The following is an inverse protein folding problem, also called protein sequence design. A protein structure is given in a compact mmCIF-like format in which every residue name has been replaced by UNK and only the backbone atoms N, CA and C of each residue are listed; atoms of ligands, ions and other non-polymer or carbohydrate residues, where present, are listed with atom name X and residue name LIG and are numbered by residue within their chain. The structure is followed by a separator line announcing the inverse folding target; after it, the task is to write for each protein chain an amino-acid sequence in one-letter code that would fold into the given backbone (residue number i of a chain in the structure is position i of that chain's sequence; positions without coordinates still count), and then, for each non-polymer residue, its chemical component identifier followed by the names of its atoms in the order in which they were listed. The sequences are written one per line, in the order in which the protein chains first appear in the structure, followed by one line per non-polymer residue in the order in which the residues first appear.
data_IF_288105670445
#
_entry.id   IF_288105670445
#
_cell.length_a   1.000
_cell.length_b   1.000
_cell.length_c   1.000
_cell.angle_alpha   90.00
_cell.angle_beta   90.00
_cell.angle_gamma   90.00
#
_symmetry.space_group_name_H-M   'P 1'
#
loop_
_entity.id
_entity.type
_entity.pdbx_description
1 polymer ?
#
# COMPACT_ATOMS: atom_id res chain seq x y z
N UNK A 1 -5.77 23.15 -33.69
CA UNK A 1 -4.75 23.00 -32.74
C UNK A 1 -5.14 20.76 -31.97
N UNK A 2 -5.15 20.11 -32.76
CA UNK A 2 -5.52 18.97 -32.29
C UNK A 2 -4.32 18.57 -31.57
N UNK A 3 -3.86 18.65 -30.37
CA UNK A 3 -3.00 17.95 -29.40
C UNK A 3 -2.92 16.52 -29.43
N UNK A 4 -2.05 16.16 -30.40
CA UNK A 4 -1.97 14.29 -30.11
C UNK A 4 -1.57 14.00 -28.95
N UNK A 5 -2.56 13.71 -27.72
CA UNK A 5 -1.88 13.16 -26.06
C UNK A 5 -1.25 12.38 -26.48
N UNK A 6 -0.09 12.26 -26.40
CA UNK A 6 1.02 10.66 -26.37
C UNK A 6 0.14 9.85 -25.67
N UNK A 7 0.57 9.11 -26.19
CA UNK A 7 -0.37 7.69 -25.50
C UNK A 7 0.65 7.11 -25.00
N UNK A 8 1.48 7.15 -24.94
CA UNK A 8 3.09 6.89 -23.94
C UNK A 8 2.58 7.32 -22.79
N UNK A 9 2.10 8.72 -22.60
CA UNK A 9 1.57 9.10 -20.79
C UNK A 9 0.80 8.19 -20.01
N UNK A 10 -0.27 7.15 -20.60
CA UNK A 10 -0.98 6.60 -20.22
C UNK A 10 0.04 4.86 -20.20
N UNK A 11 1.07 4.67 -20.92
CA UNK A 11 1.62 3.27 -20.22
C UNK A 11 2.96 3.87 -18.99
N UNK A 12 2.83 4.91 -19.24
CA UNK A 12 4.19 5.47 -18.19
C UNK A 12 3.65 6.12 -16.29
N UNK A 13 2.58 5.80 -16.18
CA UNK A 13 1.88 6.27 -15.54
C UNK A 13 1.26 5.27 -14.98
N UNK A 14 -0.23 4.43 -15.85
CA UNK A 14 -0.65 3.90 -15.66
C UNK A 14 0.18 2.11 -15.00
N UNK A 15 0.86 1.92 -15.73
CA UNK A 15 1.77 1.42 -15.38
C UNK A 15 2.05 0.89 -14.24
N UNK A 16 2.49 2.04 -13.48
CA UNK A 16 3.06 1.79 -12.09
C UNK A 16 2.68 1.64 -11.60
N UNK A 17 1.08 2.85 -11.74
CA UNK A 17 0.10 2.59 -10.78
C UNK A 17 -0.51 0.97 -10.24
N UNK A 18 -0.94 0.58 -11.97
CA UNK A 18 -1.38 -0.97 -11.76
C UNK A 18 -0.09 -1.62 -11.11
N UNK A 19 1.01 -1.79 -11.23
CA UNK A 19 2.04 -2.49 -10.40
C UNK A 19 1.88 -2.32 -9.32
N UNK A 20 2.12 -0.85 -8.70
CA UNK A 20 1.67 -0.97 -7.19
C UNK A 20 0.50 -1.25 -6.76
N UNK A 21 -0.60 -1.21 -7.65
CA UNK A 21 -2.13 -1.90 -6.73
C UNK A 21 -2.05 -3.33 -6.55
N UNK A 22 -1.39 -4.01 -8.23
CA UNK A 22 -1.24 -5.04 -7.89
C UNK A 22 -0.72 -6.02 -6.86
N UNK A 23 0.84 -5.41 -6.45
CA UNK A 23 1.75 -5.57 -5.45
C UNK A 23 0.56 -5.22 -3.50
N UNK A 24 0.08 -4.19 -3.97
CA UNK A 24 -0.64 -3.83 -2.57
C UNK A 24 -1.69 -4.72 -2.42
N UNK A 25 -2.36 -5.33 -3.50
CA UNK A 25 -3.56 -6.61 -3.15
C UNK A 25 -2.80 -7.84 -3.03
N UNK A 26 -1.61 -7.87 -3.32
CA UNK A 26 -0.38 -9.04 -3.34
C UNK A 26 -0.14 -9.21 -1.72
N UNK A 27 0.22 -7.95 -1.22
CA UNK A 27 0.59 -7.71 0.34
C UNK A 27 -0.85 -8.84 1.08
N UNK A 28 -1.38 -8.01 0.84
CA UNK A 28 -2.80 -8.18 1.47
C UNK A 28 -3.43 -9.52 1.66
N UNK A 29 -3.35 -10.42 0.62
CA UNK A 29 -3.37 -12.01 0.31
C UNK A 29 -2.07 -12.63 1.13
N UNK A 30 -1.22 -12.65 0.96
CA UNK A 30 0.47 -13.48 0.96
C UNK A 30 0.36 -13.74 2.35
N UNK A 31 -0.53 -12.75 3.73
CA UNK A 31 -0.44 -13.66 4.52
C UNK A 31 -1.22 -14.88 4.63
N UNK A 32 -2.14 -14.96 4.01
CA UNK A 32 -3.44 -16.21 3.91
C UNK A 32 -2.95 -17.44 3.31
N UNK A 33 -2.22 -17.21 2.27
CA UNK A 33 -1.30 -18.08 1.53
C UNK A 33 -0.50 -18.49 2.24
N UNK A 34 0.35 -17.41 2.86
CA UNK A 34 1.51 -18.33 3.81
C UNK A 34 1.04 -18.73 4.93
N UNK A 35 0.24 -18.74 5.76
CA UNK A 35 0.06 -19.62 7.10
C UNK A 35 -0.24 -20.72 6.75
N UNK A 36 -1.56 -20.97 5.86
CA UNK A 36 -1.25 -22.49 5.19
C UNK A 36 0.17 -23.06 4.86
N UNK A 37 1.00 -22.15 4.13
CA UNK A 37 2.05 -22.71 3.01
C UNK A 37 3.10 -23.29 3.86
N UNK A 38 3.10 -22.88 5.39
CA UNK A 38 4.04 -23.42 6.11
C UNK A 38 4.65 -22.69 7.43
N UNK A 39 4.33 -21.20 7.35
CA UNK A 39 4.47 -20.15 8.07
C UNK A 39 3.78 -20.19 9.50
N UNK A 40 3.02 -21.35 9.58
CA UNK A 40 2.50 -21.80 10.97
C UNK A 40 3.30 -22.50 11.63
N UNK A 41 3.72 -23.79 11.02
CA UNK A 41 4.82 -24.65 11.71
C UNK A 41 5.83 -24.31 12.16
N UNK A 42 6.58 -23.14 10.83
CA UNK A 42 8.06 -22.24 11.35
C UNK A 42 8.06 -21.03 12.70
N UNK A 43 7.06 -21.09 12.24
CA UNK A 43 6.74 -19.65 13.51
C UNK A 43 5.90 -20.14 14.70
N UNK A 44 5.50 -21.33 14.80
CA UNK A 44 4.49 -21.56 15.98
C UNK A 44 3.60 -20.70 16.01
N UNK A 45 3.28 -19.81 14.99
CA UNK A 45 1.44 -18.95 14.61
C UNK A 45 0.02 -20.09 14.54
N UNK A 46 -0.56 -19.27 15.84
CA UNK A 46 -1.58 -19.97 16.46
C UNK A 46 -2.78 -19.08 15.76
N UNK A 47 -4.01 -20.13 15.03
CA UNK A 47 -4.55 -19.33 14.59
C UNK A 47 -4.97 -18.16 15.02
N UNK A 48 -5.48 -17.89 16.40
CA UNK A 48 -5.32 -16.75 16.79
C UNK A 48 -4.74 -15.27 16.34
N UNK A 49 -3.58 -15.89 16.62
CA UNK A 49 -2.37 -14.86 15.88
C UNK A 49 -2.83 -14.53 14.87
N UNK A 50 -2.86 -15.86 13.76
CA UNK A 50 -3.30 -15.11 12.08
C UNK A 50 -4.53 -13.90 12.26
N UNK A 51 -5.39 -14.25 13.32
CA UNK A 51 -6.07 -13.28 13.15
C UNK A 51 -6.42 -11.58 13.67
N UNK A 52 -5.60 -12.02 14.80
CA UNK A 52 -4.51 -10.43 14.88
C UNK A 52 -3.73 -10.16 13.99
N UNK A 53 -2.87 -10.66 13.26
CA UNK A 53 -2.46 -9.93 12.38
C UNK A 53 -2.98 -9.49 10.99
N UNK A 54 -4.04 -9.88 10.55
CA UNK A 54 -5.37 -9.63 9.80
C UNK A 54 -5.78 -8.16 10.34
N UNK A 55 -5.91 -8.19 11.69
CA UNK A 55 -7.09 -7.42 12.27
C UNK A 55 -5.96 -5.74 12.44
N UNK A 56 -4.82 -6.25 12.93
CA UNK A 56 -3.70 -4.86 13.25
C UNK A 56 -3.61 -4.17 12.04
N UNK A 57 -3.65 -5.00 10.94
CA UNK A 57 -2.88 -4.02 9.52
C UNK A 57 -4.58 -3.30 8.97
N UNK A 58 -5.51 -3.50 9.88
CA UNK A 58 -6.42 -2.84 9.55
C UNK A 58 -6.65 -1.65 10.68
N UNK A 59 -6.07 -1.61 11.80
CA UNK A 59 -6.08 -0.71 13.00
C UNK A 59 -5.26 0.44 12.59
N UNK A 60 -3.38 0.07 11.76
CA UNK A 60 -2.57 0.69 11.22
C UNK A 60 -3.30 1.74 10.19
N UNK A 61 -3.44 0.70 9.32
CA UNK A 61 -4.67 1.78 7.93
C UNK A 61 -5.65 2.72 8.32
N UNK A 62 -6.40 2.55 9.57
CA UNK A 62 -6.90 3.88 10.11
C UNK A 62 -6.14 4.53 10.09
N UNK A 63 -5.29 4.66 11.28
CA UNK A 63 -4.57 5.43 11.54
C UNK A 63 -3.66 6.50 10.47
N UNK A 64 -3.47 6.46 9.48
CA UNK A 64 -2.87 7.28 8.30
C UNK A 64 -4.28 7.83 7.10
N UNK A 65 -5.33 6.85 7.32
CA UNK A 65 -6.70 7.24 6.66
C UNK A 65 -7.18 8.43 6.95
N UNK A 66 -7.17 8.61 8.39
CA UNK A 66 -8.01 9.78 8.53
C UNK A 66 -7.12 11.12 8.73
N UNK A 67 -5.54 10.99 8.83
CA UNK A 67 -4.83 12.36 9.03
C UNK A 67 -4.88 12.62 7.16
N UNK A 68 -4.11 11.45 6.86
CA UNK A 68 -4.24 11.10 4.98
C UNK A 68 -5.56 11.76 4.02
N UNK A 69 -6.43 11.53 4.65
CA UNK A 69 -7.66 12.31 4.23
C UNK A 69 -7.97 13.99 4.44
N UNK A 70 -7.14 14.52 5.42
CA UNK A 70 -7.02 15.72 5.58
C UNK A 70 -5.95 16.02 5.16
N UNK A 71 -4.92 15.69 4.92
CA UNK A 71 -3.68 16.32 4.26
C UNK A 71 -3.68 16.21 2.60
N UNK A 72 -4.78 15.30 2.29
CA UNK A 72 -5.38 15.37 0.45
C UNK A 72 -6.34 16.58 0.17
N UNK A 73 -6.76 17.12 1.74
CA UNK A 73 -7.85 18.19 1.35
C UNK A 73 -6.93 19.71 1.69
N UNK A 74 -5.67 19.75 2.44
CA UNK A 74 -5.52 20.96 3.06
C UNK A 74 -3.65 21.19 2.81
N UNK A 75 -3.40 19.76 2.35
CA UNK A 75 -1.70 19.87 2.18
C UNK A 75 -1.12 19.86 1.05
N UNK A 76 0.47 20.07 1.35
CA UNK A 76 1.07 19.22 -0.14
C UNK A 76 1.42 18.32 -0.11
N UNK A 77 0.49 17.52 -0.77
CA UNK A 77 0.50 15.92 -0.48
C UNK A 77 1.36 15.27 -1.65
N UNK A 78 2.07 15.75 -2.48
CA UNK A 78 3.04 15.56 -3.22
C UNK A 78 4.29 14.57 -2.43
N UNK A 79 4.63 15.41 -1.34
CA UNK A 79 6.05 15.05 -0.48
C UNK A 79 5.71 13.65 0.46
N UNK A 80 4.74 13.63 1.17
CA UNK A 80 3.94 12.94 1.82
C UNK A 80 3.81 11.66 1.49
N UNK A 81 3.76 11.64 0.36
CA UNK A 81 3.02 10.76 -0.69
C UNK A 81 4.07 9.82 -1.13
N UNK A 82 5.19 10.30 -1.91
CA UNK A 82 6.77 9.98 -2.11
C UNK A 82 7.26 9.38 -0.88
N UNK A 83 6.92 9.67 0.48
CA UNK A 83 7.45 9.05 1.98
C UNK A 83 6.77 8.00 2.07
N UNK A 84 6.03 8.11 2.08
CA UNK A 84 4.59 6.70 1.89
C UNK A 84 4.94 5.17 0.94
N UNK A 85 4.64 5.75 -0.04
CA UNK A 85 5.32 5.24 -1.13
C UNK A 85 6.53 4.50 -0.80
N UNK A 86 7.74 5.29 -0.48
CA UNK A 86 9.14 4.73 -0.22
C UNK A 86 8.60 3.96 1.35
N UNK A 87 8.32 3.97 2.00
CA UNK A 87 8.04 3.41 3.42
C UNK A 87 7.17 2.06 3.12
N UNK A 88 6.40 2.08 2.32
CA UNK A 88 5.70 1.13 2.36
C UNK A 88 6.20 -0.10 1.49
N UNK A 89 7.52 0.42 0.22
CA UNK A 89 8.16 -0.45 -0.22
C UNK A 89 9.29 -1.07 0.63
N UNK A 90 10.05 -0.24 1.87
CA UNK A 90 10.53 -0.84 2.63
C UNK A 90 10.11 -1.74 3.13
N UNK A 91 8.88 -1.67 3.82
CA UNK A 91 8.45 -2.33 5.00
C UNK A 91 8.32 -3.83 4.18
N UNK A 92 7.68 -3.44 3.07
CA UNK A 92 7.48 -4.82 2.67
C UNK A 92 8.58 -5.64 2.15
N UNK A 93 9.71 -5.22 2.04
CA UNK A 93 10.69 -6.03 1.39
C UNK A 93 11.18 -6.97 3.02
N UNK A 94 11.04 -6.14 3.77
CA UNK A 94 11.60 -6.36 5.42
C UNK A 94 10.44 -7.29 5.17
N UNK A 95 9.17 -7.44 5.43
CA UNK A 95 8.31 -8.42 5.58
C UNK A 95 8.66 -9.52 4.94
N UNK A 96 9.46 -9.79 3.75
CA UNK A 96 9.99 -11.23 3.44
C UNK A 96 11.32 -11.53 4.41
N UNK A 97 11.85 -10.63 4.80
CA UNK A 97 12.70 -11.28 6.32
C UNK A 97 12.24 -12.11 7.53
N UNK A 98 10.83 -11.79 7.69
CA UNK A 98 10.67 -12.16 9.17
C UNK A 98 11.00 -13.39 9.62
N UNK A 99 11.42 -13.81 10.44
CA UNK A 99 11.98 -14.87 11.28
C UNK A 99 11.11 -14.97 13.13
N UNK A 100 10.56 -13.91 13.48
CA UNK A 100 9.44 -14.23 14.63
C UNK A 100 8.14 -13.91 15.17
N UNK A 101 7.20 -14.36 14.80
CA UNK A 101 5.53 -13.67 14.75
C UNK A 101 5.54 -12.25 15.40
N UNK A 102 6.21 -12.21 16.61
CA UNK A 102 5.78 -10.72 16.55
C UNK A 102 6.60 -9.70 15.88
N UNK A 103 7.50 -10.16 15.02
CA UNK A 103 8.44 -9.18 13.84
C UNK A 103 6.92 -9.05 13.05
N UNK A 104 6.50 -10.20 12.60
CA UNK A 104 5.22 -10.02 11.84
C UNK A 104 4.46 -9.10 11.99
N UNK A 105 3.78 -9.34 12.92
CA UNK A 105 2.80 -8.46 13.54
C UNK A 105 3.03 -7.19 13.77
N UNK A 106 4.48 -6.73 13.97
CA UNK A 106 4.70 -5.17 14.16
C UNK A 106 4.73 -4.85 12.65
N UNK A 107 5.66 -5.29 11.68
CA UNK A 107 5.53 -5.15 10.78
C UNK A 107 4.49 -4.92 9.71
N UNK A 108 3.39 -5.54 10.16
CA UNK A 108 2.21 -5.68 9.45
C UNK A 108 1.53 -4.32 9.98
N UNK A 109 1.84 -3.91 11.25
CA UNK A 109 1.29 -2.50 11.71
C UNK A 109 1.76 -1.62 11.06
N UNK A 110 2.84 -1.65 10.67
CA UNK A 110 3.69 -0.56 9.93
C UNK A 110 3.37 -0.24 8.45
N UNK A 111 2.86 -1.79 7.90
CA UNK A 111 2.35 -2.06 6.63
C UNK A 111 1.29 -1.36 6.38
N UNK A 112 0.42 -1.72 7.18
CA UNK A 112 -0.98 -0.82 7.41
C UNK A 112 -0.90 0.62 7.20
N UNK A 113 -0.12 0.96 8.82
CA UNK A 113 -0.03 2.22 8.62
C UNK A 113 0.62 2.68 7.15
N UNK A 114 1.62 2.35 6.44
CA UNK A 114 2.45 2.71 4.87
C UNK A 114 1.16 3.18 3.78
N UNK A 115 0.41 2.19 3.88
CA UNK A 115 -0.80 1.64 2.92
C UNK A 115 -1.91 2.67 3.22
N UNK A 116 -2.06 3.33 3.95
CA UNK A 116 -3.01 4.36 4.27
C UNK A 116 -2.83 5.70 3.30
N UNK A 117 -1.32 5.96 3.26
CA UNK A 117 -1.54 6.75 1.88
C UNK A 117 -2.11 6.02 0.51
N UNK A 118 -2.03 4.75 0.30
CA UNK A 118 -1.90 4.38 -0.77
C UNK A 118 -3.18 5.41 -1.77
N UNK A 119 -4.38 5.65 -1.55
CA UNK A 119 -5.55 6.57 -1.77
C UNK A 119 -5.01 7.52 -2.74
N UNK A 120 -4.49 8.28 -1.54
CA UNK A 120 -3.69 9.78 -2.20
C UNK A 120 -2.76 9.52 -3.34
N UNK A 121 -1.91 8.71 -2.68
CA UNK A 121 -0.91 8.50 -4.17
C UNK A 121 -1.19 8.35 -5.59
N UNK A 122 -2.42 7.43 -5.63
CA UNK A 122 -3.40 7.15 -6.63
C UNK A 122 -3.74 8.66 -6.88
N UNK A 123 -4.58 9.05 -6.42
CA UNK A 123 -5.42 10.46 -7.10
C UNK A 123 -4.49 11.34 -7.37
N UNK A 124 -3.47 11.37 -6.53
CA UNK A 124 -2.31 12.61 -7.13
C UNK A 124 -1.70 12.05 -8.33
N UNK A 125 -1.25 11.20 -8.42
CA UNK A 125 -0.87 10.46 -9.69
C UNK A 125 -1.40 10.68 -10.72
N UNK A 126 -2.65 10.57 -10.72
CA UNK A 126 -3.50 10.51 -11.63
C UNK A 126 -4.17 12.22 -11.70
N UNK A 127 -4.49 12.67 -11.07
CA UNK A 127 -4.37 14.16 -11.14
C UNK A 127 -3.29 14.80 -11.65
N UNK A 128 -2.01 14.17 -11.34
CA UNK A 128 -0.98 15.31 -12.30
C UNK A 128 -0.80 14.99 -13.85
N UNK A 129 -1.24 13.49 -14.28
CA UNK A 129 -0.71 12.94 -15.38
C UNK A 129 -2.20 12.95 -16.61
N UNK A 130 -3.47 13.12 -15.57
CA UNK A 130 -4.69 13.18 -16.80
C UNK A 130 -5.20 14.17 -16.55
N UNK A 131 -5.75 15.46 -17.04
CA UNK A 131 -7.09 16.24 -17.53
C UNK A 131 -8.03 15.84 -16.37
N UNK A 132 -8.72 16.47 -15.68
CA UNK A 132 -10.31 16.29 -15.30
C UNK A 132 -10.95 15.68 -16.28
N UNK A 133 -11.08 15.74 -17.58
CA UNK A 133 -12.41 15.80 -19.03
C UNK A 133 -11.84 14.39 -18.78
N UNK A 134 -10.86 13.62 -18.65
CA UNK A 134 -10.78 12.32 -18.65
C UNK A 134 -10.70 11.45 -17.74
N UNK A 135 -10.96 12.03 -16.48
CA UNK A 135 -11.35 11.19 -15.62
C UNK A 135 -12.71 11.54 -14.85
N UNK A 136 -13.52 10.34 -15.55
CA UNK A 136 -14.99 11.00 -15.27
C UNK A 136 -16.44 10.75 -14.65
#
# INVERSE_FOLDING_TARGET
MTDKIPGTRWLRVIAPILITCIISFMDRVNISFALPGGMEQDLGITSQMAGVASGIFFIGYLFLQIPGGRLAVYGSGKRFIAWSLVAWAVVSIATGFVTHEYQLLVLRFILGISEGGMLPVVLTMVSNWFPEKELG
#
